data_IF_281684393850
#
_entry.id   IF_281684393850
#
_cell.length_a   1.000
_cell.length_b   1.000
_cell.length_c   1.000
_cell.angle_alpha   90.00
_cell.angle_beta   90.00
_cell.angle_gamma   90.00
#
_symmetry.space_group_name_H-M   'P 1'
#
loop_
_entity.id
_entity.type
_entity.pdbx_description
1 polymer ?
#
# COMPACT_ATOMS: atom_id res chain seq x y z
N UNK A 1 -7.83 11.96 10.07
CA UNK A 1 -7.79 11.22 8.55
C UNK A 1 -8.45 12.22 8.29
N UNK A 2 -10.29 12.45 8.16
CA UNK A 2 -10.87 13.44 7.65
C UNK A 2 -11.04 14.34 7.42
N UNK A 3 -10.61 15.45 8.90
CA UNK A 3 -10.07 16.76 8.94
C UNK A 3 -9.16 16.83 7.69
N UNK A 4 -7.92 15.99 7.62
CA UNK A 4 -7.02 16.42 6.55
C UNK A 4 -7.44 15.99 4.79
N UNK A 5 -8.28 15.82 5.06
CA UNK A 5 -8.54 15.43 3.75
C UNK A 5 -10.12 16.28 3.20
N UNK A 6 -10.73 17.19 4.54
CA UNK A 6 -11.53 17.93 4.21
C UNK A 6 -10.78 19.36 3.85
N UNK A 7 -9.29 19.21 4.61
CA UNK A 7 -8.31 20.57 4.45
C UNK A 7 -7.74 20.97 3.38
N UNK A 8 -8.22 19.82 2.49
CA UNK A 8 -7.84 19.72 1.25
C UNK A 8 -5.88 18.70 0.63
N UNK A 9 -5.45 18.07 1.77
CA UNK A 9 -4.82 16.96 1.98
C UNK A 9 -5.56 15.71 0.79
N UNK A 10 -4.66 15.92 0.05
CA UNK A 10 -4.76 15.39 -1.66
C UNK A 10 -4.67 13.85 -2.25
N UNK A 11 -3.90 13.09 -1.30
CA UNK A 11 -3.34 11.38 -0.74
C UNK A 11 -3.12 10.98 0.46
N UNK A 12 -3.45 9.87 1.15
CA UNK A 12 -3.22 9.34 2.44
C UNK A 12 -2.00 7.99 1.70
N UNK A 13 -1.18 7.67 2.44
CA UNK A 13 -0.03 7.05 1.89
C UNK A 13 -0.02 5.42 3.21
N UNK A 14 0.13 4.20 2.60
CA UNK A 14 0.07 3.13 3.59
C UNK A 14 -1.00 2.62 4.46
N UNK A 15 -2.04 3.68 4.28
CA UNK A 15 -3.45 3.12 4.84
C UNK A 15 -3.24 3.47 6.40
N UNK A 16 -1.95 3.80 7.38
CA UNK A 16 -1.87 3.97 8.33
C UNK A 16 -3.17 4.53 9.33
N UNK A 17 -3.50 5.93 9.11
CA UNK A 17 -4.15 6.80 9.37
C UNK A 17 -5.92 6.48 9.41
N UNK A 18 -6.17 5.80 7.80
CA UNK A 18 -7.19 4.79 7.53
C UNK A 18 -7.86 3.97 8.73
N UNK A 19 -6.43 2.47 9.25
CA UNK A 19 -6.77 1.78 10.03
C UNK A 19 -6.84 2.80 11.54
N UNK A 20 -6.40 3.45 11.66
CA UNK A 20 -7.02 4.36 12.90
C UNK A 20 -8.60 5.15 12.68
N UNK A 21 -8.61 5.59 12.04
CA UNK A 21 -9.95 6.24 11.84
C UNK A 21 -10.98 5.22 12.06
N UNK A 22 -10.98 3.50 11.59
CA UNK A 22 -11.92 2.66 11.74
C UNK A 22 -12.07 2.13 13.25
N UNK A 23 -11.30 2.97 14.27
CA UNK A 23 -11.44 2.18 15.70
C UNK A 23 -11.87 3.67 16.24
N UNK A 24 -12.36 3.19 17.50
CA UNK A 24 -13.25 4.39 18.75
C UNK A 24 -12.02 4.83 19.34
N UNK A 25 -11.08 4.24 19.28
CA UNK A 25 -9.50 4.94 19.95
C UNK A 25 -8.48 5.62 19.21
N UNK A 26 -9.19 6.55 18.03
CA UNK A 26 -8.26 6.84 16.87
C UNK A 26 -7.55 8.26 17.77
N UNK A 27 -8.48 9.03 18.77
CA UNK A 27 -7.99 10.08 19.30
C UNK A 27 -6.70 9.99 20.20
N UNK A 28 -6.88 9.31 20.94
CA UNK A 28 -6.06 8.53 22.17
C UNK A 28 -4.86 8.12 21.27
N UNK A 29 -4.81 7.24 20.38
CA UNK A 29 -3.28 6.65 19.16
C UNK A 29 -2.78 8.31 18.79
N UNK A 30 -3.56 8.71 18.47
CA UNK A 30 -2.82 10.16 17.64
C UNK A 30 -2.53 11.58 18.85
N UNK A 31 -3.37 11.48 19.98
CA UNK A 31 -2.54 11.94 20.71
C UNK A 31 -1.61 11.60 21.35
N UNK A 32 -0.69 10.36 21.81
CA UNK A 32 -0.28 9.80 22.17
C UNK A 32 1.36 9.94 21.19
N UNK A 33 1.05 10.16 20.23
CA UNK A 33 1.75 10.74 19.20
C UNK A 33 2.56 12.07 19.02
N UNK A 34 1.54 12.80 19.14
CA UNK A 34 1.77 14.39 19.19
C UNK A 34 3.52 14.92 19.56
N UNK A 35 4.10 14.14 20.46
CA UNK A 35 5.24 14.80 20.73
C UNK A 35 6.20 14.13 20.88
N UNK A 36 5.72 13.06 20.05
CA UNK A 36 7.32 11.90 19.78
C UNK A 36 7.80 12.08 18.22
N UNK A 37 8.92 12.21 17.97
CA UNK A 37 10.00 11.75 16.65
C UNK A 37 11.01 10.77 16.66
N UNK A 38 11.01 10.83 15.42
CA UNK A 38 12.39 9.98 15.53
C UNK A 38 11.88 8.30 15.81
N UNK A 39 12.72 7.77 16.44
CA UNK A 39 12.42 6.29 16.91
C UNK A 39 11.33 5.93 17.83
N UNK A 40 11.76 7.04 18.81
CA UNK A 40 10.62 7.06 20.05
C UNK A 40 8.66 7.13 19.14
N UNK A 41 8.94 7.44 18.33
CA UNK A 41 7.68 7.08 17.43
C UNK A 41 7.11 5.98 16.20
N UNK A 42 8.00 5.99 16.37
CA UNK A 42 8.20 4.48 15.25
C UNK A 42 7.99 3.43 16.25
N UNK A 43 8.35 3.15 17.71
CA UNK A 43 8.43 2.29 18.34
C UNK A 43 6.86 2.40 19.18
N UNK A 44 6.75 3.33 19.26
CA UNK A 44 4.85 3.31 19.46
C UNK A 44 4.29 3.23 18.98
N UNK A 45 4.32 3.84 17.13
CA UNK A 45 3.27 2.85 16.61
C UNK A 45 3.80 1.82 16.20
N UNK A 46 4.52 0.84 16.25
CA UNK A 46 4.87 -0.72 16.36
C UNK A 46 3.64 -1.37 17.58
N UNK A 47 3.97 -0.41 18.63
CA UNK A 47 3.07 -0.85 20.09
C UNK A 47 1.44 -1.01 20.01
N UNK A 48 1.53 0.28 19.14
CA UNK A 48 -0.38 0.86 18.71
C UNK A 48 -0.82 -0.39 17.94
N UNK A 49 0.21 -1.34 16.95
CA UNK A 49 -0.59 -2.30 15.84
C UNK A 49 -1.37 -2.98 16.34
N UNK A 50 -1.13 -3.95 17.54
CA UNK A 50 -2.57 -4.48 18.62
C UNK A 50 -3.81 -3.91 18.87
N UNK A 51 -3.25 -2.61 19.93
CA UNK A 51 -4.54 -2.29 20.49
C UNK A 51 -5.26 -1.95 19.00
N UNK A 52 -4.82 -1.30 18.07
CA UNK A 52 -5.66 -0.25 16.56
C UNK A 52 -6.41 -2.06 15.95
N UNK A 53 -5.99 -3.26 15.61
CA UNK A 53 -6.38 -4.42 15.23
C UNK A 53 -7.37 -4.65 16.07
N UNK A 54 -7.41 -4.69 17.13
CA UNK A 54 -8.28 -5.42 18.43
C UNK A 54 -9.12 -4.19 18.03
N UNK A 55 -9.08 -2.81 18.17
CA UNK A 55 -10.56 -1.77 18.19
C UNK A 55 -11.03 -1.70 17.09
N UNK A 56 -10.45 -2.75 16.05
CA UNK A 56 -11.21 -2.14 14.57
C UNK A 56 -12.61 -2.26 14.73
N UNK A 57 -13.26 -1.41 14.16
CA UNK A 57 -14.71 -1.39 13.83
C UNK A 57 -15.42 -1.10 12.63
N UNK A 58 -15.52 -2.62 11.72
CA UNK A 58 -16.26 -2.37 10.64
C UNK A 58 -17.15 -1.58 10.43
N UNK A 59 -18.45 -1.05 10.89
CA UNK A 59 -19.54 -0.34 10.66
C UNK A 59 -18.79 1.20 10.87
N UNK A 60 -17.85 1.38 11.88
CA UNK A 60 -17.18 2.76 11.58
C UNK A 60 -16.54 3.09 10.31
N UNK A 61 -15.52 1.65 10.07
CA UNK A 61 -14.78 1.95 9.20
C UNK A 61 -15.43 2.00 7.95
N UNK A 62 -16.97 1.46 7.49
CA UNK A 62 -17.73 1.72 6.69
C UNK A 62 -18.59 3.29 6.38
N UNK A 63 -18.35 3.90 7.32
CA UNK A 63 -19.01 5.07 7.27
C UNK A 63 -17.51 5.99 6.95
N UNK A 64 -16.62 5.58 7.53
CA UNK A 64 -15.06 6.44 7.40
C UNK A 64 -14.97 6.64 5.70
N UNK A 65 -15.13 5.27 5.39
CA UNK A 65 -14.72 4.88 4.01
C UNK A 65 -15.58 5.61 3.20
N UNK A 66 -16.84 5.71 2.71
CA UNK A 66 -18.09 6.54 2.79
C UNK A 66 -17.53 7.95 2.65
N UNK A 67 -17.44 8.67 3.84
CA UNK A 67 -16.96 9.92 3.69
C UNK A 67 -16.00 10.70 3.50
N UNK A 68 -14.78 9.41 3.16
CA UNK A 68 -13.66 9.80 2.93
C UNK A 68 -13.81 9.90 0.88
N UNK A 69 -14.50 9.23 0.49
CA UNK A 69 -15.20 8.88 -1.05
C UNK A 69 -15.58 10.33 -1.39
N UNK A 70 -15.96 11.04 -0.82
CA UNK A 70 -16.44 12.21 -0.66
C UNK A 70 -15.35 13.86 -0.61
N UNK A 71 -14.44 13.14 -0.21
CA UNK A 71 -13.54 13.83 -0.15
C UNK A 71 -12.63 14.11 -1.36
N UNK A 72 -12.92 13.14 -2.49
CA UNK A 72 -11.59 12.84 -3.62
C UNK A 72 -10.40 12.63 -3.20
N UNK A 73 -10.03 12.59 -2.07
CA UNK A 73 -8.59 12.32 -1.43
C UNK A 73 -8.43 10.48 -2.21
N UNK A 74 -7.19 10.90 -2.43
CA UNK A 74 -6.61 9.27 -3.50
C UNK A 74 -6.11 8.32 -2.14
N UNK A 75 -6.04 7.13 -1.55
CA UNK A 75 -5.70 6.52 -1.04
C UNK A 75 -4.45 5.56 -2.20
N UNK A 76 -2.86 5.32 -1.07
CA UNK A 76 -2.02 4.12 -1.24
C UNK A 76 -1.69 3.49 -0.69
N UNK A 77 -1.98 2.45 -0.98
CA UNK A 77 -2.30 1.21 -0.30
C UNK A 77 -1.02 0.68 0.20
N UNK A 78 0.15 0.80 -0.79
CA UNK A 78 1.66 0.20 -0.46
C UNK A 78 1.54 -1.17 -0.16
N UNK A 79 0.56 -2.13 -0.89
CA UNK A 79 0.34 -3.19 -0.18
C UNK A 79 1.38 -4.38 -0.02
N UNK A 80 2.37 -3.82 -0.93
CA UNK A 80 4.05 -4.63 -1.09
C UNK A 80 4.72 -4.90 0.19
N UNK A 81 4.48 -3.40 0.91
CA UNK A 81 4.81 -3.47 2.19
C UNK A 81 4.74 -4.60 3.26
N UNK A 82 3.65 -4.12 3.63
CA UNK A 82 3.15 -5.35 4.25
C UNK A 82 2.88 -7.18 4.00
N UNK A 83 2.58 -6.77 3.03
CA UNK A 83 3.30 -8.40 2.34
C UNK A 83 4.49 -8.55 2.66
N UNK A 84 5.59 -7.63 2.24
CA UNK A 84 7.19 -7.92 2.89
C UNK A 84 7.09 -8.96 4.00
N UNK A 85 6.38 -8.43 4.92
CA UNK A 85 6.40 -8.71 6.52
C UNK A 85 5.56 -10.35 6.70
N UNK A 86 4.73 -11.00 5.51
CA UNK A 86 4.79 -11.74 6.05
C UNK A 86 4.78 -13.12 5.09
N UNK A 87 6.43 -12.39 4.36
CA UNK A 87 6.74 -13.73 3.30
C UNK A 87 8.19 -13.93 4.87
N UNK A 88 7.95 -15.51 4.26
CA UNK A 88 9.16 -16.39 5.30
C UNK A 88 10.51 -15.38 4.65
N UNK A 89 11.28 -15.17 6.01
CA UNK A 89 12.76 -14.87 6.05
C UNK A 89 13.16 -16.04 5.32
N UNK A 90 14.16 -15.68 4.89
CA UNK A 90 14.89 -16.74 3.94
C UNK A 90 16.55 -16.92 3.86
N UNK A 91 16.92 -17.90 3.64
CA UNK A 91 17.72 -18.57 2.88
C UNK A 91 17.20 -18.91 1.27
N UNK A 92 15.94 -18.76 1.36
CA UNK A 92 15.54 -18.70 0.29
C UNK A 92 15.76 -17.53 -0.41
N UNK A 93 15.47 -16.39 0.11
CA UNK A 93 15.62 -15.08 -0.57
C UNK A 93 17.03 -14.90 -0.94
N UNK A 94 18.01 -15.31 -0.39
CA UNK A 94 18.97 -15.23 -1.08
C UNK A 94 19.34 -15.89 -2.44
N UNK A 95 18.60 -16.47 -3.03
CA UNK A 95 18.67 -16.73 -4.19
C UNK A 95 17.43 -16.29 -5.30
N UNK A 96 16.52 -15.42 -4.67
CA UNK A 96 15.80 -14.60 -5.35
C UNK A 96 16.55 -13.82 -6.38
N UNK A 97 15.79 -14.02 -7.54
CA UNK A 97 16.53 -13.21 -8.96
C UNK A 97 16.69 -11.84 -8.39
N UNK A 98 16.07 -11.33 -8.05
CA UNK A 98 14.98 -9.80 -7.82
C UNK A 98 16.16 -9.01 -7.07
N UNK A 99 16.56 -9.80 -6.10
CA UNK A 99 17.51 -9.64 -4.82
C UNK A 99 18.99 -9.55 -5.62
N UNK A 100 19.36 -10.17 -6.63
CA UNK A 100 20.88 -10.39 -7.12
C UNK A 100 20.57 -9.16 -8.12
N UNK A 101 19.69 -8.69 -8.80
CA UNK A 101 19.68 -7.04 -9.11
C UNK A 101 20.30 -5.98 -8.23
N UNK A 102 19.65 -5.97 -7.15
CA UNK A 102 20.02 -5.03 -6.27
C UNK A 102 21.59 -4.79 -6.40
N UNK A 103 21.50 -3.32 -6.17
CA UNK A 103 22.88 -3.13 -6.01
C UNK A 103 24.00 -3.58 -4.50
N UNK A 104 25.20 -3.94 -4.66
CA UNK A 104 25.40 -4.81 -3.64
C UNK A 104 25.80 -4.18 -2.29
N UNK A 105 25.65 -2.57 -2.02
CA UNK A 105 26.37 -1.46 -0.98
C UNK A 105 24.50 -1.87 -0.46
N UNK A 106 23.38 -1.35 -1.47
CA UNK A 106 22.56 -1.70 -0.78
C UNK A 106 22.21 -3.06 -0.06
N UNK A 107 22.36 -4.37 -1.29
CA UNK A 107 22.01 -5.60 -0.14
C UNK A 107 22.59 -5.96 0.60
N UNK A 108 23.89 -5.01 1.29
CA UNK A 108 24.90 -5.05 2.49
C UNK A 108 24.19 -4.71 3.53
N UNK A 109 23.46 -3.66 3.32
CA UNK A 109 22.63 -2.87 4.47
C UNK A 109 20.95 -3.83 4.56
N UNK A 110 20.42 -4.01 3.42
CA UNK A 110 19.33 -5.08 3.23
C UNK A 110 19.52 -6.41 4.57
N UNK A 111 20.76 -6.71 4.21
CA UNK A 111 20.73 -8.39 5.05
C UNK A 111 21.15 -7.72 6.07
N UNK A 112 21.72 -6.37 7.10
CA UNK A 112 21.73 -6.19 7.79
C UNK A 112 20.57 -6.32 8.62
N UNK A 113 19.62 -5.64 7.94
CA UNK A 113 17.90 -4.89 8.58
C UNK A 113 17.01 -6.63 8.78
N UNK A 114 17.39 -7.77 7.31
CA UNK A 114 16.70 -9.18 7.66
C UNK A 114 17.48 -9.75 8.67
N UNK A 115 18.89 -9.92 8.53
CA UNK A 115 19.10 -10.68 9.97
C UNK A 115 18.33 -10.24 11.46
N UNK A 116 17.93 -9.21 11.66
CA UNK A 116 17.37 -8.59 12.68
C UNK A 116 15.80 -9.33 12.69
N UNK A 117 15.23 -9.77 11.88
CA UNK A 117 13.60 -10.07 11.47
C UNK A 117 13.54 -11.33 11.77
N UNK A 118 12.58 -11.68 12.53
CA UNK A 118 11.93 -13.51 12.89
C UNK A 118 12.04 -14.43 11.33
N UNK A 119 12.14 -15.22 11.44
CA UNK A 119 12.48 -16.37 10.00
C UNK A 119 11.32 -16.67 9.27
N UNK A 120 10.03 -16.70 10.36
CA UNK A 120 9.23 -16.90 9.99
C UNK A 120 7.93 -15.59 10.43
N UNK A 121 6.68 -15.59 9.43
CA UNK A 121 6.15 -14.39 10.08
C UNK A 121 4.77 -14.58 11.63
N UNK A 122 5.11 -13.36 11.86
CA UNK A 122 4.06 -13.26 13.24
C UNK A 122 2.78 -13.56 12.90
N UNK A 123 2.35 -14.26 14.30
CA UNK A 123 0.36 -14.27 14.11
C UNK A 123 0.03 -12.86 14.23
N UNK A 124 0.93 -11.78 14.54
CA UNK A 124 -0.03 -10.11 14.46
C UNK A 124 0.63 -10.02 13.18
N UNK A 125 1.84 -9.78 12.09
CA UNK A 125 1.97 -9.72 10.89
C UNK A 125 0.91 -10.29 9.91
N UNK A 126 0.54 -12.08 10.25
CA UNK A 126 -0.29 -12.11 9.30
C UNK A 126 -2.34 -11.96 9.91
N UNK A 127 -2.51 -11.32 10.63
CA UNK A 127 -3.20 -10.83 11.10
C UNK A 127 -3.26 -9.45 10.25
N UNK A 128 -2.25 -8.30 10.37
CA UNK A 128 -2.41 -7.34 10.30
C UNK A 128 -2.90 -7.43 8.59
N UNK A 129 -1.55 -8.03 7.94
CA UNK A 129 -1.95 -8.73 6.46
C UNK A 129 -3.82 -8.44 6.07
N UNK A 130 -4.21 -9.59 7.32
CA UNK A 130 -5.82 -9.71 6.32
C UNK A 130 -6.41 -8.62 6.59
N UNK A 131 -6.51 -7.75 7.51
CA UNK A 131 -6.90 -6.09 8.06
C UNK A 131 -6.64 -5.61 6.87
N UNK A 132 -5.40 -5.32 6.60
CA UNK A 132 -4.79 -4.94 4.96
C UNK A 132 -5.75 -5.09 3.81
N UNK A 133 -6.17 -6.57 3.68
CA UNK A 133 -6.41 -6.67 2.39
C UNK A 133 -8.09 -6.65 2.50
N UNK A 134 -8.35 -6.70 3.88
CA UNK A 134 -10.44 -6.27 4.47
C UNK A 134 -10.04 -4.50 4.12
N UNK A 135 -9.61 -4.23 4.48
CA UNK A 135 -9.45 -2.51 4.53
C UNK A 135 -9.76 -1.70 3.12
N UNK A 136 -8.68 -2.18 2.01
CA UNK A 136 -9.08 -1.98 0.92
C UNK A 136 -10.06 -2.33 -0.14
N UNK A 137 -10.35 -3.34 0.16
CA UNK A 137 -11.80 -4.08 -0.07
C UNK A 137 -13.01 -3.21 0.04
N UNK A 138 -12.89 -2.60 1.72
CA UNK A 138 -14.44 -1.38 2.40
C UNK A 138 -13.66 -0.62 1.63
N UNK A 139 -12.60 0.05 1.04
CA UNK A 139 -12.09 1.61 0.56
C UNK A 139 -12.80 1.65 -1.03
N UNK A 140 -12.52 0.03 -1.47
CA UNK A 140 -12.90 -0.05 -2.92
C UNK A 140 -14.15 0.34 -2.99
N UNK A 141 -14.92 -0.67 -2.08
CA UNK A 141 -16.77 -0.38 -2.41
C UNK A 141 -17.02 0.40 -2.01
N UNK A 142 -16.39 1.57 -1.33
CA UNK A 142 -17.22 2.22 -0.96
C UNK A 142 -16.79 3.52 -1.99
N UNK A 143 -15.73 3.35 -2.80
CA UNK A 143 -15.74 4.38 -3.99
C UNK A 143 -14.01 5.23 -3.91
N UNK A 144 -13.54 4.95 -2.74
CA UNK A 144 -12.53 5.84 -2.31
C UNK A 144 -11.27 5.95 -3.52
N UNK A 145 -10.59 7.14 -4.49
CA UNK A 145 -9.63 6.47 -5.33
C UNK A 145 -8.12 5.95 -4.93
N UNK A 146 -7.98 4.63 -5.26
CA UNK A 146 -7.11 3.76 -4.62
C UNK A 146 -6.41 4.35 -5.95
N UNK A 147 -4.40 4.44 -5.69
CA UNK A 147 -3.81 4.60 -6.49
C UNK A 147 -2.59 3.39 -6.11
N UNK A 148 -2.04 3.04 -7.08
CA UNK A 148 -0.63 1.88 -6.92
C UNK A 148 0.77 2.66 -6.62
N UNK A 149 1.25 2.69 -5.41
CA UNK A 149 2.23 2.97 -5.21
C UNK A 149 3.35 1.66 -4.08
N UNK A 150 4.16 1.96 -4.01
CA UNK A 150 5.49 0.93 -3.24
C UNK A 150 6.23 1.20 -2.44
N UNK A 151 6.76 2.47 -2.65
CA UNK A 151 7.34 2.94 -1.68
C UNK A 151 8.62 2.77 -1.23
N UNK A 152 9.31 2.25 -2.27
CA UNK A 152 10.53 1.22 -2.83
C UNK A 152 11.93 2.25 -2.95
N UNK A 153 13.04 2.27 -2.22
CA UNK A 153 13.27 0.73 -2.21
C UNK A 153 13.17 0.58 -0.61
N UNK A 154 12.61 -0.07 -0.26
CA UNK A 154 12.79 -0.99 0.83
C UNK A 154 13.30 -2.44 1.21
N UNK A 155 13.72 -2.91 2.16
CA UNK A 155 14.01 -4.49 2.09
C UNK A 155 12.52 -5.13 1.59
N UNK A 156 13.37 -6.02 0.51
CA UNK A 156 12.26 -6.71 -0.22
C UNK A 156 11.02 -6.24 -1.16
N UNK A 157 11.12 -5.41 -1.28
CA UNK A 157 10.35 -4.17 -2.22
C UNK A 157 11.25 -3.93 -3.23
N UNK A 158 11.18 -4.70 -4.44
CA UNK A 158 12.22 -4.32 -5.31
C UNK A 158 11.63 -2.90 -6.61
N UNK A 159 12.68 -2.14 -6.87
CA UNK A 159 11.96 -0.71 -7.75
C UNK A 159 11.80 -1.89 -8.78
N UNK A 160 10.66 -1.25 -9.69
CA UNK A 160 10.31 -2.08 -10.99
C UNK A 160 9.63 -3.30 -10.59
N UNK A 161 9.52 -4.18 -10.25
CA UNK A 161 9.43 -5.74 -10.08
C UNK A 161 8.12 -5.13 -8.78
N UNK A 162 8.52 -4.43 -7.87
CA UNK A 162 7.40 -3.91 -6.64
C UNK A 162 5.80 -3.94 -7.31
N UNK A 163 5.58 -2.87 -8.64
CA UNK A 163 4.67 -2.40 -8.69
C UNK A 163 3.75 -3.31 -9.44
N UNK A 164 4.57 -4.65 -10.01
CA UNK A 164 3.77 -5.42 -10.74
C UNK A 164 2.77 -6.32 -9.39
N UNK A 165 3.87 -6.54 -8.51
CA UNK A 165 3.13 -7.19 -7.34
C UNK A 165 1.84 -6.66 -6.61
N UNK A 166 2.38 -5.13 -6.74
CA UNK A 166 1.19 -4.29 -6.26
C UNK A 166 0.04 -4.35 -6.77
N UNK A 167 0.04 -4.46 -8.13
CA UNK A 167 -0.92 -4.89 -8.73
C UNK A 167 -2.12 -5.86 -8.47
N UNK A 168 -0.84 -7.11 -8.34
CA UNK A 168 -1.88 -8.51 -7.79
C UNK A 168 -1.72 -8.44 -6.23
N UNK A 169 -1.69 -7.33 -5.77
CA UNK A 169 -2.07 -7.20 -4.11
C UNK A 169 -3.46 -6.46 -4.04
N UNK A 170 -3.76 -5.37 -5.36
CA UNK A 170 -4.71 -5.38 -5.47
C UNK A 170 -6.11 -5.89 -6.07
N UNK A 171 -5.84 -6.88 -6.94
CA UNK A 171 -6.46 -7.70 -7.33
C UNK A 171 -6.77 -8.63 -6.22
N UNK A 172 -6.19 -9.47 -5.86
CA UNK A 172 -6.46 -9.79 -4.31
C UNK A 172 -7.22 -9.60 -3.17
N UNK A 173 -7.16 -8.25 -2.70
CA UNK A 173 -7.93 -7.56 -2.11
C UNK A 173 -9.76 -7.15 -3.21
N UNK A 174 -10.03 -7.71 -3.81
CA UNK A 174 -10.75 -7.49 -4.41
C UNK A 174 -10.94 -6.36 -6.01
N UNK A 175 -10.45 -5.95 -6.69
CA UNK A 175 -9.90 -5.17 -7.61
C UNK A 175 -9.92 -6.10 -8.72
N UNK A 176 -10.99 -5.41 -9.69
CA UNK A 176 -10.79 -5.88 -11.07
C UNK A 176 -9.32 -5.69 -11.51
N UNK A 177 -9.05 -6.49 -12.25
CA UNK A 177 -7.82 -6.28 -13.08
C UNK A 177 -7.60 -4.95 -13.68
N UNK A 178 -8.54 -4.14 -14.47
CA UNK A 178 -9.17 -3.26 -15.18
C UNK A 178 -9.18 -2.21 -14.15
N UNK A 179 -9.42 -2.27 -13.05
CA UNK A 179 -9.61 -1.13 -12.22
C UNK A 179 -7.92 -1.23 -11.24
N UNK A 180 -7.11 -2.67 -10.97
CA UNK A 180 -5.49 -2.21 -10.71
C UNK A 180 -4.88 -1.32 -11.95
N UNK A 181 -5.22 -1.58 -13.05
CA UNK A 181 -4.12 -1.15 -14.27
C UNK A 181 -4.58 0.52 -14.13
N UNK A 182 -5.93 0.86 -13.89
CA UNK A 182 -6.33 2.23 -13.68
C UNK A 182 -5.49 2.62 -12.16
N UNK A 183 -5.43 2.11 -11.23
CA UNK A 183 -5.12 2.68 -10.07
C UNK A 183 -3.41 2.68 -10.50
N UNK A 184 -2.93 2.25 -11.25
CA UNK A 184 -1.20 2.52 -11.63
C UNK A 184 -0.84 3.50 -13.16
N UNK A 185 -1.97 3.71 -13.70
CA UNK A 185 -1.78 4.69 -15.06
C UNK A 185 -2.54 6.22 -15.25
N UNK A 186 -4.24 5.60 -15.20
CA UNK A 186 -5.45 7.16 -15.03
C UNK A 186 -5.31 7.52 -13.76
N UNK A 187 -5.52 6.85 -12.62
CA UNK A 187 -5.12 7.56 -11.40
C UNK A 187 -4.46 8.33 -10.98
N UNK A 188 -3.25 8.22 -11.01
CA UNK A 188 -1.83 9.00 -10.98
C UNK A 188 -2.30 10.25 -12.13
N UNK A 189 -2.49 9.69 -13.36
CA UNK A 189 -2.11 10.73 -14.13
C UNK A 189 -3.20 12.22 -14.19
N UNK A 190 -4.40 11.66 -13.45
CA UNK A 190 -5.60 12.87 -12.73
C UNK A 190 -4.84 13.02 -11.33
N UNK A 191 -4.73 12.45 -10.70
CA UNK A 191 -3.90 13.35 -9.53
C UNK A 191 -2.82 14.03 -9.64
N UNK A 192 -1.46 13.97 -10.78
CA UNK A 192 -0.64 14.63 -10.89
C UNK A 192 -1.29 15.73 -12.02
N UNK A 193 -2.32 15.79 -12.34
CA UNK A 193 -3.00 17.04 -13.51
C UNK A 193 -2.45 16.84 -14.65
N UNK A 194 -2.02 15.60 -15.14
CA UNK A 194 -1.37 15.11 -16.82
C UNK A 194 -2.10 14.22 -17.51
N UNK A 195 -3.93 14.08 -17.17
CA UNK A 195 -4.59 13.08 -18.01
C UNK A 195 -4.98 13.18 -19.15
N UNK A 196 -4.67 14.48 -19.57
CA UNK A 196 -4.49 15.26 -20.90
C UNK A 196 -3.28 14.68 -22.14
N UNK A 197 -2.19 14.44 -21.18
CA UNK A 197 -1.03 14.25 -21.95
C UNK A 197 -1.00 12.58 -21.62
N UNK A 198 -1.37 11.74 -20.38
CA UNK A 198 -0.69 10.51 -20.22
C UNK A 198 -1.92 9.81 -19.41
N UNK A 199 -1.44 8.39 -19.22
CA UNK A 199 -2.45 7.51 -18.59
C UNK A 199 -3.64 6.40 -19.15
N UNK A 200 -3.68 7.18 -20.90
CA UNK A 200 -4.56 6.71 -21.23
C UNK A 200 -3.55 6.31 -22.96
N UNK A 201 -4.73 5.16 -23.53
CA UNK A 201 -3.71 5.26 -25.12
C UNK A 201 -5.06 6.10 -26.01
N UNK A 202 -4.83 7.60 -26.17
CA UNK A 202 -5.52 8.01 -27.05
C UNK A 202 -4.49 8.85 -28.07
N UNK A 203 -5.74 9.00 -28.96
CA UNK A 203 -4.56 10.03 -29.94
C UNK A 203 -4.07 11.26 -29.54
N UNK A 204 -3.13 12.09 -29.64
CA UNK A 204 -2.51 13.07 -29.20
C UNK A 204 -1.87 12.73 -27.69
N UNK A 205 -1.83 11.77 -27.00
CA UNK A 205 -0.88 11.91 -25.99
C UNK A 205 0.00 11.12 -26.34
N UNK A 206 1.15 10.94 -25.04
CA UNK A 206 2.43 10.71 -25.06
C UNK A 206 2.19 8.95 -25.43
N UNK A 207 2.95 8.61 -26.22
CA UNK A 207 3.62 6.70 -26.61
C UNK A 207 4.13 6.49 -25.41
N UNK A 208 4.02 6.31 -23.91
CA UNK A 208 4.64 5.98 -22.70
C UNK A 208 3.76 4.51 -22.56
N UNK A 209 4.36 3.87 -23.72
CA UNK A 209 3.53 2.10 -24.24
C UNK A 209 4.27 1.35 -23.20
N UNK A 210 3.88 0.23 -22.68
CA UNK A 210 4.65 -1.76 -22.17
C UNK A 210 3.46 -2.58 -23.12
N UNK A 211 4.23 -3.36 -24.15
CA UNK A 211 3.99 -4.21 -24.70
C UNK A 211 3.97 -5.57 -24.04
N UNK A 212 2.82 -6.50 -24.03
CA UNK A 212 2.85 -7.77 -23.06
C UNK A 212 2.43 -8.90 -23.67
N UNK A 213 3.28 -9.86 -23.17
CA UNK A 213 2.99 -11.01 -24.14
C UNK A 213 1.15 -11.76 -24.20
N UNK A 214 0.97 -11.08 -22.74
CA UNK A 214 -0.33 -11.85 -22.62
C UNK A 214 -0.85 -10.87 -21.90
N UNK A 215 -2.69 -11.07 -21.92
CA UNK A 215 -3.87 -10.21 -21.09
C UNK A 215 -3.47 -9.66 -19.90
N UNK A 216 -3.14 -9.05 -19.47
CA UNK A 216 -3.51 -8.26 -18.11
C UNK A 216 -4.85 -8.25 -17.27
N UNK A 217 -6.19 -8.32 -18.49
CA UNK A 217 -7.31 -8.30 -17.90
C UNK A 217 -8.35 -9.75 -17.62
N UNK A 218 -7.22 -10.75 -18.37
CA UNK A 218 -7.47 -11.86 -17.86
C UNK A 218 -6.58 -12.28 -17.11
N UNK A 219 -5.37 -12.07 -16.70
CA UNK A 219 -4.15 -12.45 -15.50
C UNK A 219 -3.80 -10.98 -15.18
N UNK A 220 -3.55 -10.14 -13.94
CA UNK A 220 -2.90 -9.10 -13.92
C UNK A 220 -1.52 -9.21 -13.38
N UNK A 221 -1.44 -10.73 -13.54
CA UNK A 221 0.20 -11.27 -12.96
C UNK A 221 1.36 -11.19 -14.53
N UNK A 222 0.15 -10.94 -16.00
CA UNK A 222 0.77 -10.99 -17.06
C UNK A 222 1.58 -9.55 -17.53
N UNK A 223 1.32 -8.31 -16.23
CA UNK A 223 1.70 -6.99 -16.59
C UNK A 223 3.63 -7.09 -16.60
#
# INVERSE_FOLDING_TARGET
LLEAAHAGQRSGEHLTQVNEACTPIESEVIVARRQLEGEPLMDLRVAQDLPVLQAYDQALCDRVARALATTGQVQVPTMVLAHAEVQPLPAARQHDPQFRQVPADVRARWNGILATLPAAPSDLSMQKWKATLALVATLHRAGVPLMAGTDAPSPLVYPGHALHLELALLVEAGLSPAEALRAATLVPARYLGIADESGTIAIGKRADLVLLDADPLRDITNT
#
